data_IF_976573558869
#
_entry.id   IF_976573558869
#
_cell.length_a   1.000
_cell.length_b   1.000
_cell.length_c   1.000
_cell.angle_alpha   90.00
_cell.angle_beta   90.00
_cell.angle_gamma   90.00
#
_symmetry.space_group_name_H-M   'P 1'
#
loop_
_entity.id
_entity.type
_entity.pdbx_description
1 polymer ?
#
# COMPACT_ATOMS: atom_id res chain seq x y z
N UNK A 1 -22.56 20.72 -6.62
CA UNK A 1 -22.30 19.49 -6.09
C UNK A 1 -20.64 19.28 -5.99
N UNK A 2 -19.41 20.55 -6.98
CA UNK A 2 -18.00 20.19 -6.39
C UNK A 2 -17.56 21.23 -5.06
N UNK A 3 -18.54 21.76 -4.67
CA UNK A 3 -18.49 22.53 -2.99
C UNK A 3 -18.39 21.92 -2.20
N UNK A 4 -19.17 21.09 -1.67
CA UNK A 4 -19.26 20.21 -0.99
C UNK A 4 -17.75 19.31 -0.88
N UNK A 5 -17.49 19.25 -1.63
CA UNK A 5 -15.84 17.97 -1.49
C UNK A 5 -14.72 19.19 -1.57
N UNK A 6 -14.86 20.20 -1.44
CA UNK A 6 -13.86 21.10 -1.42
C UNK A 6 -13.75 21.62 0.21
N UNK A 7 -14.94 21.22 0.25
CA UNK A 7 -14.83 21.88 2.00
C UNK A 7 -14.07 21.24 3.08
N UNK A 8 -14.58 19.57 2.62
CA UNK A 8 -14.02 18.64 3.19
C UNK A 8 -12.59 18.35 2.70
N UNK A 9 -12.33 18.71 2.01
CA UNK A 9 -10.39 18.32 1.41
C UNK A 9 -9.89 19.78 1.80
N UNK A 10 -10.73 20.84 2.29
CA UNK A 10 -10.43 21.72 2.93
C UNK A 10 -9.68 22.32 4.53
N UNK A 11 -10.89 20.77 4.94
CA UNK A 11 -10.93 20.77 6.83
C UNK A 11 -9.70 20.05 6.98
N UNK A 12 -9.65 18.78 5.87
CA UNK A 12 -8.85 17.84 6.20
C UNK A 12 -7.40 18.63 5.90
N UNK A 13 -7.13 19.76 5.12
CA UNK A 13 -5.92 20.07 4.77
C UNK A 13 -5.45 20.81 6.10
N UNK A 14 -6.67 21.65 6.53
CA UNK A 14 -6.54 22.49 7.76
C UNK A 14 -5.84 21.88 9.29
N UNK A 15 -6.78 20.79 8.97
CA UNK A 15 -5.71 19.70 10.33
C UNK A 15 -4.69 18.98 9.90
N UNK A 16 -4.16 18.81 8.66
CA UNK A 16 -2.68 18.40 8.15
C UNK A 16 -1.69 19.45 8.72
N UNK A 17 -2.26 20.47 8.51
CA UNK A 17 -1.24 22.14 9.08
C UNK A 17 -0.62 22.10 10.60
N UNK A 18 -1.52 21.11 11.60
CA UNK A 18 -1.42 21.09 13.23
C UNK A 18 -0.16 19.68 12.93
N UNK A 19 -0.37 18.94 11.87
CA UNK A 19 0.46 17.46 12.25
C UNK A 19 1.90 18.32 12.84
N UNK A 20 2.57 17.68 13.52
CA UNK A 20 3.70 18.44 13.87
C UNK A 20 4.59 17.87 12.61
N UNK A 21 5.61 18.99 11.93
CA UNK A 21 6.70 19.03 11.38
C UNK A 21 8.03 18.03 11.10
N UNK A 22 7.50 18.16 12.30
CA UNK A 22 8.97 17.11 13.11
C UNK A 22 8.33 15.49 12.93
N UNK A 23 9.68 14.83 12.46
CA UNK A 23 9.28 13.35 12.65
C UNK A 23 8.52 12.26 13.40
N UNK A 24 7.52 12.77 13.83
CA UNK A 24 6.74 11.64 15.27
C UNK A 24 6.07 10.12 14.38
N UNK A 25 6.84 9.90 13.56
CA UNK A 25 7.09 7.96 13.38
C UNK A 25 7.99 8.11 13.99
N UNK A 26 8.76 8.36 14.44
CA UNK A 26 10.23 8.20 14.69
C UNK A 26 10.14 6.21 15.95
N UNK A 27 10.64 5.47 15.19
CA UNK A 27 10.60 4.00 15.83
C UNK A 27 8.82 3.25 15.86
N UNK A 28 8.43 4.03 14.81
CA UNK A 28 7.64 3.16 14.22
C UNK A 28 7.53 2.41 12.92
N UNK A 29 6.82 1.33 12.49
CA UNK A 29 7.65 0.06 11.48
C UNK A 29 5.97 0.02 10.83
N UNK A 30 6.08 0.28 9.82
CA UNK A 30 5.03 -0.04 8.77
C UNK A 30 5.50 -1.01 7.53
N UNK A 31 4.64 -2.05 6.93
CA UNK A 31 4.54 -2.66 5.33
C UNK A 31 3.26 -1.57 4.93
N UNK A 32 4.15 -1.74 3.57
CA UNK A 32 3.69 -1.35 2.38
C UNK A 32 3.87 -2.30 1.12
N UNK A 33 2.34 -2.66 0.88
CA UNK A 33 2.34 -3.89 -0.39
C UNK A 33 1.85 -2.88 -1.65
N UNK A 34 2.56 -3.27 -2.60
CA UNK A 34 2.67 -3.02 -3.92
C UNK A 34 3.18 -1.51 -3.86
N UNK A 35 4.62 -1.66 -3.41
CA UNK A 35 5.10 -0.14 -2.87
C UNK A 35 6.38 0.21 -3.86
N UNK A 36 6.39 -0.53 -5.47
CA UNK A 36 7.23 -0.34 -6.18
C UNK A 36 7.03 0.82 -6.99
N UNK A 37 6.03 1.04 -7.20
CA UNK A 37 5.87 2.62 -7.75
C UNK A 37 3.82 3.32 -7.22
N UNK A 38 3.94 4.42 -7.96
CA UNK A 38 2.46 4.71 -7.36
C UNK A 38 1.93 5.01 -6.32
N UNK A 39 0.76 4.89 -6.03
CA UNK A 39 0.14 4.87 -4.85
C UNK A 39 0.82 4.60 -3.45
N UNK A 40 1.19 3.22 -3.60
CA UNK A 40 1.81 2.61 -2.36
C UNK A 40 3.60 2.85 -2.45
N UNK A 41 4.08 3.29 -3.28
CA UNK A 41 5.61 4.32 -3.19
C UNK A 41 5.06 5.35 -2.85
N UNK A 42 4.37 6.39 -3.16
CA UNK A 42 3.85 7.52 -2.33
C UNK A 42 3.60 7.51 -0.76
N UNK A 43 3.53 6.61 -0.80
CA UNK A 43 2.72 6.46 0.55
C UNK A 43 3.75 5.74 1.67
N UNK A 44 4.74 5.09 0.76
CA UNK A 44 6.14 4.61 1.61
C UNK A 44 6.63 5.73 1.68
N UNK A 45 7.23 6.85 0.71
CA UNK A 45 7.58 8.04 0.76
C UNK A 45 7.29 9.08 1.87
N UNK A 46 5.93 9.19 1.79
CA UNK A 46 5.46 9.62 3.37
C UNK A 46 5.58 9.17 4.21
N UNK A 47 5.78 7.80 4.76
CA UNK A 47 5.96 7.63 5.92
C UNK A 47 7.72 7.63 6.37
N UNK A 48 8.15 7.22 5.37
CA UNK A 48 9.82 7.79 5.79
C UNK A 48 10.16 9.25 5.71
N UNK A 49 9.33 9.79 5.22
CA UNK A 49 10.15 11.43 5.80
C UNK A 49 9.12 11.93 7.03
N UNK A 50 8.38 11.04 7.74
CA UNK A 50 7.86 10.96 8.58
C UNK A 50 8.89 10.24 9.96
N UNK A 51 10.04 9.74 9.30
CA UNK A 51 10.95 8.95 10.33
C UNK A 51 10.12 7.43 10.57
N UNK A 52 9.48 7.21 9.85
CA UNK A 52 9.21 5.62 10.22
C UNK A 52 10.14 4.77 9.67
N UNK A 53 9.91 3.68 9.99
CA UNK A 53 10.88 2.03 9.35
C UNK A 53 9.96 1.61 8.69
N UNK A 54 10.61 1.60 7.57
CA UNK A 54 9.34 1.00 6.16
C UNK A 54 9.90 -0.38 5.74
N UNK A 55 9.17 -1.24 5.57
CA UNK A 55 9.49 -2.22 4.61
C UNK A 55 8.37 -2.31 3.02
N UNK A 56 9.27 -2.29 2.36
CA UNK A 56 8.14 -2.08 1.29
C UNK A 56 8.18 -3.55 0.48
N UNK A 57 7.16 -3.88 -0.09
CA UNK A 57 7.10 -5.20 -1.12
C UNK A 57 5.97 -4.95 -1.92
N UNK A 58 6.09 -5.63 -3.24
CA UNK A 58 6.21 -6.24 -4.70
C UNK A 58 6.58 -7.09 -5.22
N UNK A 59 6.07 -7.15 -6.57
CA UNK A 59 6.24 -8.23 -7.11
C UNK A 59 7.33 -7.86 -8.20
N UNK A 60 7.59 -7.20 -8.47
CA UNK A 60 8.30 -6.04 -10.14
C UNK A 60 9.82 -5.66 -9.33
N UNK A 61 10.47 -7.12 -9.88
CA UNK A 61 11.80 -6.79 -9.86
C UNK A 61 13.28 -6.41 -10.83
N UNK A 62 12.41 -7.02 -12.40
CA UNK A 62 13.04 -6.44 -13.21
C UNK A 62 12.22 -5.05 -13.60
N UNK A 63 12.86 -4.00 -14.44
CA UNK A 63 12.11 -2.82 -15.76
C UNK A 63 11.20 -3.93 -16.28
N UNK A 64 10.41 -2.80 -16.59
CA UNK A 64 8.95 -3.81 -17.64
C UNK A 64 9.16 -2.17 -18.37
N UNK A 65 9.09 -2.40 -19.81
CA UNK A 65 9.26 -1.72 -20.92
C UNK A 65 8.32 -0.32 -20.70
N UNK A 66 7.01 -0.98 -20.38
CA UNK A 66 5.88 0.06 -20.27
C UNK A 66 5.23 0.55 -18.57
N UNK A 67 5.83 0.10 -18.30
CA UNK A 67 6.07 0.94 -16.12
C UNK A 67 7.29 0.80 -15.75
N UNK A 68 7.52 2.33 -15.32
CA UNK A 68 8.49 2.95 -14.55
C UNK A 68 8.84 2.13 -13.06
N UNK A 69 9.72 1.95 -12.65
CA UNK A 69 9.91 1.43 -11.40
C UNK A 69 9.88 -0.18 -10.95
N UNK A 70 11.16 -0.80 -10.12
CA UNK A 70 11.00 -1.77 -9.39
C UNK A 70 10.79 -1.59 -8.12
N UNK A 71 11.02 -3.19 -7.49
CA UNK A 71 10.85 -2.71 -5.60
C UNK A 71 12.29 -2.16 -5.52
N UNK A 72 13.33 -2.40 -6.27
CA UNK A 72 14.79 -2.26 -5.78
C UNK A 72 15.43 -0.80 -6.19
N UNK A 73 14.08 -0.25 -7.27
CA UNK A 73 14.80 1.79 -7.38
C UNK A 73 13.77 2.04 -6.45
N UNK A 74 12.81 1.31 -6.00
CA UNK A 74 11.91 2.31 -5.37
C UNK A 74 12.62 1.99 -3.23
N UNK A 75 13.73 1.08 -3.08
CA UNK A 75 13.97 0.98 -2.28
C UNK A 75 15.09 2.18 -2.22
N UNK A 76 15.70 2.51 -3.27
CA UNK A 76 17.20 3.33 -3.68
C UNK A 76 16.57 4.68 -3.11
N UNK A 77 15.72 4.79 -3.75
CA UNK A 77 14.83 6.01 -3.94
C UNK A 77 14.57 6.56 -2.35
N UNK A 78 14.02 5.65 -1.82
CA UNK A 78 13.55 5.85 0.07
C UNK A 78 14.70 5.62 0.79
N UNK A 79 15.74 4.89 0.65
CA UNK A 79 17.03 4.90 1.22
C UNK A 79 17.87 6.95 1.27
N UNK A 80 17.23 6.97 0.25
CA UNK A 80 18.13 8.40 -0.01
C UNK A 80 17.24 9.12 0.66
N UNK A 81 16.00 9.16 0.95
CA UNK A 81 15.03 10.48 1.13
C UNK A 81 14.91 9.86 3.16
N UNK A 82 15.59 8.33 3.78
CA UNK A 82 15.75 8.25 4.95
C UNK A 82 16.54 9.00 5.83
N UNK A 83 16.28 9.15 7.10
CA UNK A 83 16.92 9.66 8.09
C UNK A 83 17.80 8.51 9.02
N UNK A 84 19.08 9.40 9.37
CA UNK A 84 19.98 7.73 10.36
C UNK A 84 19.01 7.30 11.57
N UNK A 85 17.99 7.14 11.61
CA UNK A 85 17.38 6.83 13.11
C UNK A 85 16.26 5.76 12.43
N UNK A 86 15.86 6.00 10.82
CA UNK A 86 15.31 5.01 10.20
C UNK A 86 15.52 4.10 9.33
N UNK A 87 15.08 2.46 9.45
CA UNK A 87 15.22 1.33 8.14
C UNK A 87 14.67 1.49 6.71
N UNK A 88 14.64 1.34 6.24
CA UNK A 88 13.95 0.90 4.70
C UNK A 88 14.58 -0.48 4.05
N UNK A 89 13.80 -1.19 4.12
CA UNK A 89 13.64 -3.17 3.70
C UNK A 89 12.53 -3.07 2.11
N UNK A 90 13.22 -3.47 1.41
CA UNK A 90 12.50 -3.95 0.28
C UNK A 90 12.59 -5.59 0.22
N UNK A 91 11.44 -6.18 -0.26
CA UNK A 91 11.22 -7.69 -0.07
C UNK A 91 10.38 -8.05 -1.64
N UNK A 92 10.93 -8.83 -2.30
CA UNK A 92 10.01 -9.12 -3.83
C UNK A 92 8.76 -10.30 -3.35
N UNK A 93 7.41 -9.98 -2.71
CA UNK A 93 6.73 -10.78 -2.60
C UNK A 93 5.42 -10.58 -3.25
N UNK A 94 4.54 -11.90 -3.57
CA UNK A 94 3.44 -12.06 -4.19
C UNK A 94 2.41 -12.39 -3.27
N UNK A 95 1.68 -11.23 -2.87
CA UNK A 95 0.67 -11.00 -1.69
C UNK A 95 -0.24 -12.67 -1.47
N UNK A 96 -0.46 -13.53 -2.65
CA UNK A 96 -1.00 -14.68 -2.59
C UNK A 96 -0.03 -15.54 -1.99
N UNK A 97 1.49 -15.55 -1.87
CA UNK A 97 2.40 -16.55 -1.80
C UNK A 97 2.51 -16.40 0.00
N UNK A 98 1.76 -17.39 0.99
CA UNK A 98 2.09 -17.19 2.56
C UNK A 98 3.11 -17.41 2.72
N UNK A 99 4.31 -18.32 2.17
CA UNK A 99 5.73 -18.55 2.28
C UNK A 99 6.44 -17.31 2.27
N UNK A 100 6.57 -15.98 1.31
CA UNK A 100 7.08 -15.04 0.72
C UNK A 100 6.33 -13.86 2.07
N UNK A 101 4.97 -14.33 2.02
CA UNK A 101 4.15 -13.02 2.75
C UNK A 101 5.11 -13.56 4.86
N UNK A 102 5.46 -14.87 4.77
CA UNK A 102 5.93 -14.86 6.40
C UNK A 102 7.16 -14.67 6.05
N UNK A 103 8.60 -14.84 5.02
CA UNK A 103 9.49 -14.10 5.35
C UNK A 103 9.82 -12.56 5.22
N UNK A 104 9.19 -12.15 4.64
CA UNK A 104 8.97 -10.56 4.39
C UNK A 104 8.41 -10.29 5.89
N UNK A 105 7.65 -10.81 6.74
CA UNK A 105 7.06 -10.57 7.83
C UNK A 105 8.58 -10.76 9.19
N UNK A 106 8.72 -12.00 8.76
CA UNK A 106 10.35 -12.08 9.93
C UNK A 106 10.91 -11.47 9.65
N UNK A 107 11.90 -10.89 8.11
CA UNK A 107 12.65 -10.01 8.69
C UNK A 107 12.63 -8.48 8.50
N UNK A 108 11.42 -8.20 8.63
CA UNK A 108 11.15 -7.08 9.26
C UNK A 108 10.86 -6.93 10.89
N UNK A 109 10.02 -8.17 11.18
CA UNK A 109 10.16 -7.92 12.65
C UNK A 109 12.02 -7.92 13.19
N UNK A 110 12.77 -8.74 12.65
CA UNK A 110 14.24 -9.18 13.14
C UNK A 110 15.22 -8.38 13.04
N UNK A 111 14.89 -7.03 12.39
CA UNK A 111 15.60 -5.58 12.34
C UNK A 111 14.48 -4.80 12.80
N UNK A 112 13.07 -4.52 13.02
CA UNK A 112 12.74 -3.33 13.44
C UNK A 112 12.43 -4.06 15.08
N UNK A 113 12.13 -5.12 15.14
CA UNK A 113 11.19 -5.73 16.57
C UNK A 113 9.97 -5.70 16.64
N UNK A 114 9.20 -4.72 15.33
CA UNK A 114 7.74 -4.79 15.68
C UNK A 114 7.03 -4.12 14.40
N UNK A 115 5.48 -4.47 14.21
CA UNK A 115 4.92 -4.17 13.39
C UNK A 115 3.67 -2.92 13.75
N UNK A 116 3.74 -1.51 13.46
CA UNK A 116 2.97 -1.05 14.07
C UNK A 116 2.28 -0.38 13.15
N UNK A 117 2.34 -0.68 11.53
CA UNK A 117 0.92 -0.72 10.28
C UNK A 117 1.47 -1.57 9.41
N UNK A 118 0.55 -1.32 8.62
CA UNK A 118 0.50 -2.20 7.43
C UNK A 118 -0.38 -1.36 5.87
N UNK A 119 0.06 -1.77 5.00
CA UNK A 119 -0.63 -0.68 3.79
C UNK A 119 -1.11 -1.52 3.17
N UNK A 120 -2.54 -2.03 2.78
CA UNK A 120 -2.75 -3.29 1.76
C UNK A 120 -3.36 -2.26 0.88
N UNK A 121 -2.25 -1.95 -0.17
CA UNK A 121 -2.03 -1.50 -1.49
C UNK A 121 -1.85 -2.49 -2.91
N UNK A 122 -1.65 -3.48 -2.66
CA UNK A 122 -1.25 -4.26 -3.65
C UNK A 122 -2.65 -4.82 -4.60
N UNK A 123 -2.51 -4.79 -5.78
CA UNK A 123 -3.53 -4.98 -6.34
C UNK A 123 -3.13 -5.34 -7.98
N UNK A 124 -4.43 -5.89 -8.73
CA UNK A 124 -4.10 -6.37 -9.62
C UNK A 124 -5.71 -6.04 -10.54
N UNK A 125 -5.30 -5.26 -11.73
CA UNK A 125 -6.51 -4.37 -12.56
C UNK A 125 -6.56 -5.05 -13.96
N UNK A 126 -7.84 -5.18 -14.45
CA UNK A 126 -8.08 -5.59 -15.68
C UNK A 126 -8.83 -4.06 -16.07
N UNK A 127 -8.93 -3.75 -17.27
CA UNK A 127 -9.74 -2.37 -18.05
C UNK A 127 -10.62 -2.71 -19.00
N UNK A 128 -10.50 -4.67 -19.29
CA UNK A 128 -11.59 -4.61 -20.28
C UNK A 128 -12.82 -4.71 -19.82
N UNK A 129 -13.57 -4.32 -20.50
CA UNK A 129 -15.32 -4.39 -20.13
C UNK A 129 -15.54 -5.66 -19.35
N UNK A 130 -16.75 -6.02 -19.07
CA UNK A 130 -17.07 -7.13 -18.51
C UNK A 130 -17.23 -8.46 -19.72
N UNK A 131 -18.29 -7.86 -20.51
CA UNK A 131 -17.99 -9.16 -21.73
C UNK A 131 -17.06 -9.37 -22.07
N UNK A 132 -16.02 -9.02 -21.96
CA UNK A 132 -14.85 -9.36 -22.62
C UNK A 132 -13.70 -9.75 -21.91
N UNK A 133 -13.85 -9.90 -20.45
CA UNK A 133 -13.24 -10.03 -19.64
C UNK A 133 -12.68 -11.29 -19.63
N UNK A 134 -11.89 -12.32 -19.36
CA UNK A 134 -11.68 -13.46 -19.55
C UNK A 134 -11.63 -14.39 -18.15
N UNK A 135 -12.07 -15.66 -18.09
CA UNK A 135 -12.14 -16.08 -16.50
C UNK A 135 -10.67 -15.89 -16.04
N UNK A 136 -9.24 -16.01 -16.68
CA UNK A 136 -7.81 -15.88 -16.51
C UNK A 136 -7.87 -14.04 -15.40
N UNK A 137 -8.50 -12.97 -16.34
CA UNK A 137 -8.36 -11.66 -15.94
C UNK A 137 -9.18 -12.07 -14.08
N UNK A 138 -10.58 -12.45 -14.28
CA UNK A 138 -11.50 -11.85 -13.25
C UNK A 138 -10.58 -13.33 -11.92
N UNK A 139 -9.83 -14.31 -12.35
CA UNK A 139 -9.24 -15.21 -11.45
C UNK A 139 -8.18 -14.45 -10.63
N UNK A 140 -7.31 -13.96 -11.50
CA UNK A 140 -6.24 -13.20 -11.29
C UNK A 140 -6.51 -11.85 -9.90
N UNK A 141 -7.30 -11.01 -10.24
CA UNK A 141 -8.67 -9.92 -9.56
C UNK A 141 -8.49 -10.70 -8.27
N UNK A 142 -9.66 -11.74 -8.09
CA UNK A 142 -10.27 -12.36 -6.93
C UNK A 142 -9.08 -12.84 -5.97
N UNK A 143 -7.74 -13.36 -6.73
CA UNK A 143 -6.78 -14.01 -6.12
C UNK A 143 -6.01 -13.09 -5.55
N UNK A 144 -5.37 -11.53 -6.33
CA UNK A 144 -4.69 -10.77 -5.39
C UNK A 144 -5.74 -9.78 -4.50
N UNK A 145 -6.50 -9.10 -5.04
CA UNK A 145 -7.65 -8.16 -4.47
C UNK A 145 -8.11 -8.62 -3.43
N UNK A 146 -8.81 -9.95 -3.24
CA UNK A 146 -9.44 -10.11 -2.24
C UNK A 146 -8.64 -11.41 -1.38
N UNK A 147 -8.44 -12.57 -2.08
CA UNK A 147 -7.42 -13.10 -1.00
C UNK A 147 -5.99 -13.26 -0.40
N UNK A 148 -5.30 -12.38 -1.03
CA UNK A 148 -4.31 -12.22 -1.15
C UNK A 148 -3.59 -11.00 -0.15
N UNK A 149 -5.05 -10.23 -0.27
CA UNK A 149 -5.00 -8.65 0.83
C UNK A 149 -5.21 -9.41 2.23
N UNK A 150 -5.95 -10.31 1.98
CA UNK A 150 -6.64 -10.60 3.28
C UNK A 150 -5.84 -11.39 4.14
N UNK A 151 -5.04 -12.67 3.77
CA UNK A 151 -4.30 -13.40 3.94
C UNK A 151 -2.98 -12.55 4.65
N UNK A 152 -2.52 -11.36 3.40
CA UNK A 152 -1.58 -10.51 3.42
C UNK A 152 -2.10 -9.47 5.36
N UNK A 153 -3.24 -9.01 5.30
CA UNK A 153 -3.23 -8.44 6.62
C UNK A 153 -3.67 -9.38 7.66
N UNK A 154 -4.30 -10.70 7.17
CA UNK A 154 -4.59 -11.81 8.86
C UNK A 154 -3.18 -11.87 9.47
N UNK A 155 -1.91 -12.40 8.34
CA UNK A 155 -0.67 -12.38 8.77
C UNK A 155 0.16 -10.80 9.24
N UNK A 156 -0.32 -10.14 9.46
CA UNK A 156 0.37 -8.92 10.14
C UNK A 156 -0.72 -8.67 11.26
N UNK A 157 -1.76 -8.63 11.09
CA UNK A 157 -2.87 -8.30 12.28
C UNK A 157 -2.08 -9.55 13.48
N UNK A 158 -1.70 -10.90 13.29
CA UNK A 158 -1.68 -11.56 14.22
C UNK A 158 -0.29 -10.74 15.45
N UNK A 159 0.58 -10.38 14.50
CA UNK A 159 1.56 -9.41 15.21
C UNK A 159 1.20 -8.57 16.23
N UNK A 160 0.60 -7.38 15.25
CA UNK A 160 -0.08 -6.63 15.91
C UNK A 160 -0.84 -6.63 17.40
N UNK A 161 -1.93 -7.68 17.16
CA UNK A 161 -2.98 -8.35 18.13
C UNK A 161 -2.01 -8.62 19.84
N UNK A 162 -1.26 -9.44 19.50
CA UNK A 162 0.00 -9.55 20.34
C UNK A 162 0.58 -8.61 20.94
N UNK A 163 0.69 -7.22 20.04
CA UNK A 163 1.15 -6.00 20.94
C UNK A 163 -0.23 -4.99 21.69
N UNK A 164 -1.34 -5.23 21.56
CA UNK A 164 -2.34 -4.48 21.35
C UNK A 164 -2.16 -2.95 21.02
N UNK A 165 -1.58 -3.04 19.94
CA UNK A 165 -1.33 -1.46 18.82
C UNK A 165 -1.17 -2.22 17.34
N UNK A 166 -1.52 -1.11 16.48
CA UNK A 166 -1.34 -1.33 14.90
C UNK A 166 -2.52 -0.63 14.43
N UNK A 167 -2.49 -0.50 13.12
CA UNK A 167 -2.83 0.11 12.21
C UNK A 167 -3.09 -0.68 10.73
N UNK A 168 -4.05 -0.56 10.58
CA UNK A 168 -4.96 -1.15 9.05
C UNK A 168 -5.03 -0.17 8.08
N UNK A 169 -4.10 0.24 7.28
CA UNK A 169 -4.97 0.88 6.05
C UNK A 169 -5.43 -0.15 5.00
N UNK A 170 -6.19 0.61 3.90
CA UNK A 170 -6.25 -0.92 3.02
C UNK A 170 -7.13 0.13 1.64
N UNK A 171 -6.57 -0.19 0.83
CA UNK A 171 -6.74 1.46 -0.54
C UNK A 171 -7.74 0.06 -0.92
N UNK A 172 -9.05 1.43 -1.03
CA UNK A 172 -10.43 0.89 -1.68
C UNK A 172 -10.86 2.05 -2.78
N UNK A 173 -11.61 1.46 -3.86
CA UNK A 173 -12.66 2.75 -4.53
C UNK A 173 -13.43 3.25 -3.74
N UNK A 174 -13.34 4.50 -3.92
CA UNK A 174 -14.41 5.63 -2.86
C UNK A 174 -15.67 4.80 -3.47
N UNK A 175 -16.75 4.79 -2.19
CA UNK A 175 -17.94 3.87 -2.68
C UNK A 175 -18.93 5.06 -3.11
N UNK A 176 -18.45 6.29 -2.59
CA UNK A 176 -19.71 7.42 -3.13
C UNK A 176 -19.43 7.60 -4.49
N UNK A 177 -18.59 7.28 -5.66
CA UNK A 177 -18.14 7.27 -6.54
C UNK A 177 -19.34 6.34 -7.47
N UNK A 178 -19.45 5.10 -6.73
CA UNK A 178 -20.59 4.21 -7.57
C UNK A 178 -21.37 4.17 -7.55
N UNK A 179 -22.36 5.47 -7.46
CA UNK A 179 -23.58 5.97 -7.30
C UNK A 179 -23.85 6.86 -8.47
N UNK A 180 -22.70 7.67 -9.23
CA UNK A 180 -22.97 8.64 -10.15
C UNK A 180 -22.74 7.82 -11.51
N UNK A 181 -23.78 7.95 -12.70
CA UNK A 181 -24.32 7.87 -13.85
C UNK A 181 -22.55 7.88 -14.48
N UNK A 182 -22.01 8.85 -13.96
CA UNK A 182 -20.57 9.09 -15.14
C UNK A 182 -19.48 8.17 -14.41
N UNK A 183 -19.64 7.54 -12.93
CA UNK A 183 -18.72 6.45 -12.74
C UNK A 183 -18.49 5.45 -13.48
N UNK A 184 -19.65 5.06 -13.62
CA UNK A 184 -19.89 3.60 -15.06
C UNK A 184 -19.59 3.80 -16.16
N UNK A 185 -19.48 5.54 -17.18
CA UNK A 185 -19.88 5.41 -17.89
C UNK A 185 -18.00 5.62 -18.05
N UNK A 186 -17.37 6.57 -17.55
CA UNK A 186 -16.03 6.74 -17.64
C UNK A 186 -14.82 6.06 -17.04
N UNK A 187 -15.42 5.16 -15.89
CA UNK A 187 -14.27 4.50 -15.58
C UNK A 187 -14.84 2.99 -15.41
N UNK A 188 -13.55 2.31 -16.15
CA UNK A 188 -14.09 0.88 -16.59
C UNK A 188 -13.22 0.11 -15.38
N UNK A 189 -13.78 0.49 -14.24
CA UNK A 189 -13.27 -0.70 -12.37
C UNK A 189 -14.40 -1.28 -12.48
N UNK A 190 -15.13 -2.02 -13.70
CA UNK A 190 -16.26 -2.89 -13.66
C UNK A 190 -16.19 -4.07 -13.25
N UNK A 191 -15.15 -4.06 -12.77
CA UNK A 191 -14.96 -5.71 -12.42
C UNK A 191 -14.28 -6.08 -10.94
#
# INVERSE_FOLDING_TARGET
MKDKYAFVLKSIRKDMSLLPKKSYLNGKTYIVSGASRGIGFNIAKKLVEKGANVTIIGKTQNPHPKLEGTIYSALEELQNLSNEKSTVLAFPCDIRNPVEIDITINETLKVNGKIDGVVLNASALCLNDTLQQTKKEVDLMSSVNINGTYLFGQKCLQHMYKNKEGHMLMIAPPIDMLYTDDWWTNHKYNS
#
